data_IF_975460874911
#
_entry.id   IF_975460874911
#
_cell.length_a   1.000
_cell.length_b   1.000
_cell.length_c   1.000
_cell.angle_alpha   90.00
_cell.angle_beta   90.00
_cell.angle_gamma   90.00
#
_symmetry.space_group_name_H-M   'P 1'
#
loop_
_entity.id
_entity.type
_entity.pdbx_description
1 polymer ?
#
# COMPACT_ATOMS: atom_id res chain seq x y z
N UNK A 1 -8.37 -15.87 13.99
CA UNK A 1 -8.64 -15.08 12.77
C UNK A 1 -8.50 -13.80 12.75
N UNK A 2 -9.66 -13.62 12.88
CA UNK A 2 -10.20 -11.86 12.38
C UNK A 2 -9.48 -10.90 13.27
N UNK A 3 -8.83 -11.13 13.99
CA UNK A 3 -7.87 -10.11 15.16
C UNK A 3 -6.46 -9.79 13.87
N UNK A 4 -5.94 -11.16 14.37
CA UNK A 4 -4.93 -11.28 12.75
C UNK A 4 -5.39 -10.34 11.78
N UNK A 5 -6.14 -10.41 10.69
CA UNK A 5 -6.59 -9.51 9.41
C UNK A 5 -6.53 -8.10 10.04
N UNK A 6 -7.70 -8.25 11.11
CA UNK A 6 -7.63 -6.44 11.55
C UNK A 6 -6.15 -5.88 11.90
N UNK A 7 -5.40 -6.51 12.42
CA UNK A 7 -3.77 -6.34 12.50
C UNK A 7 -3.42 -5.82 11.67
N UNK A 8 -3.31 -6.54 10.50
CA UNK A 8 -2.47 -6.75 9.48
C UNK A 8 -2.66 -6.10 8.46
N UNK A 9 -4.33 -5.71 8.22
CA UNK A 9 -4.51 -4.20 7.63
C UNK A 9 -4.63 -2.91 8.05
N UNK A 10 -4.84 -2.60 9.42
CA UNK A 10 -3.79 -1.80 10.12
C UNK A 10 -2.41 -1.36 9.73
N UNK A 11 -1.77 -2.07 9.71
CA UNK A 11 -0.06 -2.23 9.10
C UNK A 11 -0.39 -1.96 8.07
N UNK A 12 -0.92 -2.41 6.81
CA UNK A 12 -1.06 -1.64 5.75
C UNK A 12 -1.67 -0.23 5.31
N UNK A 13 -2.00 0.10 6.08
CA UNK A 13 -2.45 1.64 6.52
C UNK A 13 -1.18 2.78 6.94
N UNK A 14 0.12 1.88 6.91
CA UNK A 14 1.33 2.73 7.23
C UNK A 14 1.84 3.14 5.87
N UNK A 15 1.41 2.20 4.76
CA UNK A 15 2.37 2.01 3.72
C UNK A 15 1.91 3.67 3.12
N UNK A 16 1.55 4.84 2.89
CA UNK A 16 1.07 5.80 2.33
C UNK A 16 1.98 6.44 3.04
N UNK A 17 2.29 6.41 4.64
CA UNK A 17 3.34 7.12 5.39
C UNK A 17 4.57 6.67 4.89
N UNK A 18 5.01 5.85 4.96
CA UNK A 18 6.56 5.06 4.31
C UNK A 18 6.88 5.57 2.96
N UNK A 19 5.64 5.11 2.15
CA UNK A 19 6.24 5.57 0.31
C UNK A 19 6.27 7.16 0.44
N UNK A 20 5.43 8.21 1.15
CA UNK A 20 5.25 9.27 1.29
C UNK A 20 6.58 9.87 1.50
N UNK A 21 6.92 9.67 2.93
CA UNK A 21 8.40 9.49 3.28
C UNK A 21 9.59 9.42 2.56
N UNK A 22 9.68 8.27 2.16
CA UNK A 22 11.10 7.86 1.15
C UNK A 22 11.11 8.41 0.22
N UNK A 23 9.57 8.62 -0.50
CA UNK A 23 9.88 9.93 -1.76
C UNK A 23 9.99 11.26 -1.54
N UNK A 24 9.31 11.73 -0.27
CA UNK A 24 9.49 13.12 -0.28
C UNK A 24 10.94 13.46 0.45
N UNK A 25 11.64 12.24 0.92
CA UNK A 25 12.86 12.37 1.02
C UNK A 25 13.89 12.50 -0.15
N UNK A 26 13.83 11.80 -1.06
CA UNK A 26 14.34 11.58 -2.21
C UNK A 26 14.40 12.83 -3.19
N UNK A 27 12.77 13.03 -3.40
CA UNK A 27 13.16 15.02 -4.05
C UNK A 27 13.60 15.90 -2.85
N UNK A 28 13.07 15.77 -1.87
CA UNK A 28 13.75 17.16 -1.10
C UNK A 28 15.58 16.88 -1.03
N UNK A 29 16.24 16.02 -1.18
CA UNK A 29 17.50 16.21 -1.93
C UNK A 29 17.78 15.87 -2.80
N UNK A 30 16.69 16.06 -3.71
CA UNK A 30 17.28 16.00 -5.55
C UNK A 30 17.40 17.42 -6.19
N UNK A 31 15.85 18.19 -6.01
CA UNK A 31 15.41 19.34 -6.20
C UNK A 31 15.80 20.51 -5.41
N UNK A 32 16.16 21.43 -6.34
CA UNK A 32 17.02 22.53 -5.74
C UNK A 32 15.91 23.33 -5.49
N UNK A 33 14.78 22.80 -4.64
CA UNK A 33 13.52 23.74 -4.11
C UNK A 33 13.64 23.85 -2.69
N UNK A 34 13.23 24.45 -1.55
CA UNK A 34 12.58 24.44 -0.42
C UNK A 34 12.27 22.79 -0.01
N UNK A 35 13.66 21.95 1.07
CA UNK A 35 13.21 20.78 0.97
C UNK A 35 12.24 20.10 2.29
N UNK A 36 12.16 21.31 2.71
CA UNK A 36 10.97 20.96 3.73
C UNK A 36 9.28 20.90 3.44
N UNK A 37 9.04 21.86 2.39
CA UNK A 37 8.03 22.10 1.81
C UNK A 37 7.84 21.27 0.61
N UNK A 38 8.56 20.77 0.27
CA UNK A 38 8.65 19.71 -0.71
C UNK A 38 8.34 18.13 -0.17
N UNK A 39 9.21 17.78 0.74
CA UNK A 39 8.77 16.62 1.45
C UNK A 39 7.37 16.75 2.22
N UNK A 40 6.83 17.58 2.93
CA UNK A 40 5.56 17.59 3.59
C UNK A 40 4.35 17.92 2.35
N UNK A 41 4.80 18.33 1.30
CA UNK A 41 3.42 18.18 0.11
C UNK A 41 3.38 16.88 -0.76
N UNK A 42 4.64 15.93 -0.84
CA UNK A 42 4.41 14.58 -1.06
C UNK A 42 4.18 13.78 -0.26
N UNK A 43 4.61 14.09 1.24
CA UNK A 43 3.48 13.16 2.74
C UNK A 43 2.52 13.39 2.45
N UNK A 44 1.78 14.82 2.34
CA UNK A 44 0.73 15.15 2.33
C UNK A 44 -0.34 14.66 1.13
N UNK A 45 0.55 14.83 -0.28
CA UNK A 45 -0.30 14.12 -1.62
C UNK A 45 -0.23 12.79 -1.21
N UNK A 46 0.24 11.74 -0.53
CA UNK A 46 0.30 10.77 0.17
C UNK A 46 -0.59 9.91 0.61
N UNK A 47 -0.62 10.45 2.02
CA UNK A 47 -2.05 10.50 2.75
C UNK A 47 -2.94 11.11 1.98
N UNK A 48 -3.24 12.32 1.49
CA UNK A 48 -4.36 12.51 0.81
C UNK A 48 -5.18 11.18 -0.64
N UNK A 49 -3.90 10.58 -0.60
CA UNK A 49 -3.96 9.38 -2.00
C UNK A 49 -4.19 7.82 -0.85
N UNK A 50 -3.95 8.28 0.61
CA UNK A 50 -4.45 6.92 1.53
C UNK A 50 -5.91 5.95 1.31
N UNK A 51 -6.70 6.84 0.48
CA UNK A 51 -8.10 5.50 0.34
C UNK A 51 -8.01 5.06 -0.78
N UNK A 52 -6.91 4.80 -1.91
CA UNK A 52 -6.53 3.87 -2.89
C UNK A 52 -6.29 3.14 -2.27
N UNK A 53 -4.97 3.01 -1.45
CA UNK A 53 -4.47 1.92 -0.46
C UNK A 53 -5.73 1.15 0.28
N UNK A 54 -6.93 1.52 1.21
CA UNK A 54 -7.50 1.33 1.68
C UNK A 54 -8.57 0.30 0.85
N UNK A 55 -9.29 0.90 -0.54
CA UNK A 55 -10.04 0.35 -1.81
C UNK A 55 -9.22 -1.07 -1.98
N UNK A 56 -8.27 -1.28 -2.45
CA UNK A 56 -7.46 -2.18 -2.53
C UNK A 56 -7.10 -3.17 -1.69
N UNK A 57 -7.09 -2.57 -0.50
CA UNK A 57 -6.77 -3.74 0.29
C UNK A 57 -8.58 -4.49 0.59
N UNK A 58 -9.71 -3.46 0.83
CA UNK A 58 -10.71 -4.10 0.78
C UNK A 58 -11.17 -4.64 -0.14
N UNK A 59 -11.09 -5.10 -1.53
CA UNK A 59 -11.53 -5.40 -2.88
C UNK A 59 -11.05 -6.48 -3.33
N UNK A 60 -9.49 -6.16 -3.53
CA UNK A 60 -8.24 -7.09 -3.91
C UNK A 60 -7.47 -8.12 -2.94
N UNK A 61 -7.27 -7.36 -1.73
CA UNK A 61 -5.98 -8.02 -1.12
C UNK A 61 -6.74 -9.06 -0.19
N UNK A 62 -7.36 -8.87 0.71
CA UNK A 62 -8.14 -9.20 1.76
C UNK A 62 -9.14 -10.28 1.11
N UNK A 63 -9.70 -10.10 0.15
CA UNK A 63 -10.45 -11.26 -0.39
C UNK A 63 -9.86 -12.30 -1.62
N UNK A 64 -8.75 -11.66 -1.64
CA UNK A 64 -7.99 -12.52 -2.84
C UNK A 64 -7.22 -13.54 -1.95
N UNK A 65 -6.74 -12.88 -0.90
CA UNK A 65 -5.60 -13.71 0.24
C UNK A 65 -6.63 -14.68 1.20
N UNK A 66 -7.90 -14.44 1.60
CA UNK A 66 -8.90 -15.09 1.99
C UNK A 66 -9.31 -16.80 1.06
N UNK A 67 -9.32 -16.56 -0.45
CA UNK A 67 -9.72 -17.11 -1.45
C UNK A 67 -8.77 -18.27 -1.79
N UNK A 68 -7.23 -18.36 -1.94
CA UNK A 68 -5.90 -18.58 -1.36
C UNK A 68 -5.51 -19.65 -0.21
N UNK A 69 -6.50 -18.79 0.63
CA UNK A 69 -6.52 -19.67 1.89
C UNK A 69 -7.23 -20.63 2.16
N UNK A 70 -8.65 -20.41 1.39
CA UNK A 70 -9.54 -21.62 1.53
C UNK A 70 -8.70 -22.95 0.67
N UNK A 71 -8.12 -22.50 -0.58
CA UNK A 71 -7.67 -22.93 -1.62
C UNK A 71 -6.41 -24.07 -1.41
N UNK A 72 -6.02 -23.72 -0.20
CA UNK A 72 -4.21 -24.34 0.93
C UNK A 72 -3.13 -24.02 -0.61
N UNK A 73 -3.71 -23.00 -1.48
CA UNK A 73 -2.33 -22.19 -2.03
C UNK A 73 -2.20 -20.84 -2.38
N UNK A 74 -1.81 -20.24 -0.65
CA UNK A 74 -1.25 -18.90 -0.68
C UNK A 74 0.12 -18.46 -1.43
N UNK A 75 -0.21 -18.22 -2.33
CA UNK A 75 0.55 -17.73 -3.20
C UNK A 75 1.28 -16.21 -2.61
N UNK A 76 2.17 -16.00 -2.38
CA UNK A 76 3.15 -14.48 -1.81
C UNK A 76 3.02 -13.80 -2.86
N UNK A 77 3.32 -14.32 -3.80
CA UNK A 77 3.31 -13.11 -4.99
C UNK A 77 1.83 -13.10 -5.66
N UNK A 78 1.14 -13.84 -5.72
CA UNK A 78 -0.41 -13.45 -5.98
C UNK A 78 -1.05 -12.31 -5.19
N UNK A 79 -0.56 -12.72 -3.71
CA UNK A 79 -1.49 -11.47 -3.34
C UNK A 79 -0.60 -10.09 -3.17
N UNK A 80 0.71 -10.11 -4.01
CA UNK A 80 1.80 -8.96 -4.57
C UNK A 80 1.13 -8.22 -5.38
N UNK A 81 0.87 -8.85 -6.39
CA UNK A 81 0.06 -8.57 -7.36
C UNK A 81 -1.11 -8.46 -7.74
N UNK A 82 -2.11 -9.08 -6.85
CA UNK A 82 -3.62 -8.61 -6.37
C UNK A 82 -3.30 -7.04 -5.60
N UNK A 83 -2.69 -6.54 -5.14
CA UNK A 83 -1.99 -5.36 -4.24
C UNK A 83 -1.60 -4.31 -5.19
N UNK A 84 -0.82 -4.79 -6.30
CA UNK A 84 -0.22 -3.99 -7.51
C UNK A 84 -1.29 -3.16 -8.91
N UNK A 85 -2.33 -4.75 -9.04
CA UNK A 85 -3.24 -4.42 -10.05
C UNK A 85 -4.21 -3.52 -9.28
N UNK A 86 -4.64 -3.73 -8.00
CA UNK A 86 -5.71 -3.30 -7.32
C UNK A 86 -5.29 -1.20 -7.53
N UNK A 87 -4.15 -1.42 -7.33
CA UNK A 87 -3.28 -0.06 -6.70
C UNK A 87 -3.75 0.61 -8.40
N UNK A 88 -3.29 -0.01 -9.64
CA UNK A 88 -3.28 0.56 -10.77
C UNK A 88 -4.82 0.59 -11.24
N UNK A 89 -6.14 -0.21 -11.11
CA UNK A 89 -7.31 0.19 -11.00
C UNK A 89 -7.80 1.43 -9.87
N UNK A 90 -7.41 1.34 -9.19
CA UNK A 90 -8.43 2.30 -8.22
C UNK A 90 -7.93 3.86 -8.57
N UNK A 91 -6.33 3.49 -8.74
CA UNK A 91 -5.83 5.05 -9.46
C UNK A 91 -6.18 5.71 -10.76
N UNK A 92 -6.31 4.66 -11.48
CA UNK A 92 -7.40 4.77 -12.85
C UNK A 92 -8.58 5.46 -12.66
N UNK A 93 -9.18 4.65 -11.78
CA UNK A 93 -11.08 5.12 -11.38
C UNK A 93 -10.85 6.43 -10.53
N UNK A 94 -9.97 6.82 -9.84
CA UNK A 94 -10.16 7.60 -8.80
C UNK A 94 -8.99 8.97 -9.70
N UNK A 95 -9.40 8.83 -11.33
CA UNK A 95 -8.79 9.86 -11.71
C UNK A 95 -7.29 10.30 -11.14
N UNK A 96 -6.40 9.71 -10.58
CA UNK A 96 -5.01 9.99 -9.58
C UNK A 96 -3.90 9.23 -10.81
N UNK A 97 -4.79 9.73 -12.19
CA UNK A 97 -3.87 9.46 -13.07
C UNK A 97 -2.32 10.55 -13.80
N UNK A 98 -2.34 11.53 -13.18
CA UNK A 98 -0.99 12.08 -13.40
C UNK A 98 0.44 11.53 -12.94
N UNK A 99 0.88 11.10 -14.24
CA UNK A 99 1.70 9.96 -14.48
C UNK A 99 2.89 9.37 -13.11
N UNK A 100 3.41 10.16 -12.35
CA UNK A 100 4.00 9.90 -11.46
C UNK A 100 3.47 9.45 -9.61
N UNK A 101 1.91 9.97 -9.89
CA UNK A 101 0.86 9.81 -8.84
C UNK A 101 0.55 8.78 -9.13
N UNK A 102 0.00 8.18 -10.37
CA UNK A 102 -0.26 6.43 -10.73
C UNK A 102 0.67 5.77 -9.95
N UNK A 103 2.13 5.86 -10.31
CA UNK A 103 3.36 4.83 -10.25
C UNK A 103 3.52 4.99 -8.34
N UNK A 104 3.27 6.05 -7.80
CA UNK A 104 3.78 5.89 -6.47
C UNK A 104 2.17 5.19 -6.23
N UNK A 105 0.95 5.16 -6.33
CA UNK A 105 -0.54 4.59 -5.67
C UNK A 105 -0.19 3.24 -5.96
N UNK A 106 0.22 2.79 -7.16
CA UNK A 106 0.55 1.33 -7.29
C UNK A 106 1.73 0.82 -6.23
N UNK A 107 2.63 1.67 -6.16
CA UNK A 107 3.38 1.30 -5.20
C UNK A 107 3.08 1.18 -3.99
N UNK A 108 2.47 1.94 -3.78
CA UNK A 108 1.84 1.98 -2.07
C UNK A 108 1.03 1.13 -2.10
N UNK A 109 0.02 0.39 -2.92
CA UNK A 109 -0.76 -0.79 -2.46
C UNK A 109 0.08 -1.98 -2.98
N UNK A 110 0.61 -2.25 -3.79
CA UNK A 110 2.28 -3.05 -3.28
C UNK A 110 2.67 -3.43 -1.96
N UNK A 111 2.96 -2.21 -1.58
CA UNK A 111 3.94 -1.89 -0.13
C UNK A 111 3.04 -2.70 0.99
N UNK A 112 1.45 -2.01 0.49
CA UNK A 112 0.26 -2.52 1.75
C UNK A 112 0.48 -3.76 1.58
N UNK A 113 0.24 -4.47 0.43
CA UNK A 113 -0.37 -5.91 0.06
C UNK A 113 1.09 -6.54 0.87
N UNK A 114 1.87 -6.29 0.61
CA UNK A 114 3.35 -6.72 1.99
C UNK A 114 3.61 -6.64 2.95
N UNK A 115 3.06 -5.42 3.36
CA UNK A 115 2.79 -5.33 4.98
C UNK A 115 1.50 -6.32 5.61
N UNK A 116 0.54 -6.17 4.63
CA UNK A 116 -0.65 -7.10 5.04
C UNK A 116 0.15 -8.50 5.37
N UNK A 117 0.90 -9.13 4.60
CA UNK A 117 1.56 -10.69 4.39
C UNK A 117 2.20 -10.42 5.71
N UNK A 118 3.32 -9.74 6.04
CA UNK A 118 4.11 -9.69 6.98
C UNK A 118 3.09 -9.58 8.40
N UNK A 119 2.39 -8.40 8.41
CA UNK A 119 1.48 -8.58 9.76
C UNK A 119 0.86 -9.68 10.17
N UNK A 120 0.31 -10.60 8.75
CA UNK A 120 -0.04 -11.76 9.12
C UNK A 120 0.99 -12.81 10.07
N UNK A 121 2.12 -12.86 9.23
CA UNK A 121 3.58 -13.44 9.84
C UNK A 121 3.43 -13.23 10.83
N UNK A 122 3.98 -11.84 11.39
CA UNK A 122 4.10 -11.87 13.00
C UNK A 122 2.71 -12.12 13.54
N UNK A 123 1.68 -12.16 13.15
CA UNK A 123 0.52 -12.93 14.34
C UNK A 123 0.44 -14.50 14.47
N UNK A 124 1.37 -15.04 13.56
CA UNK A 124 1.88 -16.49 13.60
C UNK A 124 2.50 -17.13 14.10
N UNK A 125 4.05 -15.83 14.55
CA UNK A 125 5.42 -16.72 15.24
C UNK A 125 4.87 -16.42 16.79
N UNK A 126 3.71 -15.20 17.12
CA UNK A 126 3.61 -14.77 18.46
C UNK A 126 3.01 -16.34 19.40
N UNK A 127 2.79 -17.50 18.64
CA UNK A 127 1.66 -18.55 19.19
C UNK A 127 2.76 -19.73 19.52
#
# INVERSE_FOLDING_TARGET
MKHRLAKSVGLSLLSPVIIGSVVGVYYALTLNTDPLTTFLQLLMSAIANAHIVGLTMAAFVVPGYLLMYKYAKVNYSGVLTLGLLGGAIFSYLLSATGGMVFLINTAMSALAAGLFLYGLRLGAVKQ
#
